data_IF_279577300989
#
_entry.id   IF_279577300989
#
_cell.length_a   1.000
_cell.length_b   1.000
_cell.length_c   1.000
_cell.angle_alpha   90.00
_cell.angle_beta   90.00
_cell.angle_gamma   90.00
#
_symmetry.space_group_name_H-M   'P 1'
#
loop_
_entity.id
_entity.type
_entity.pdbx_description
1 polymer ?
#
# COMPACT_ATOMS: atom_id res chain seq x y z
N UNK A 1 0.92 17.17 14.10
CA UNK A 1 1.98 16.71 13.54
C UNK A 1 3.29 16.90 15.01
N UNK A 2 3.91 16.48 15.35
CA UNK A 2 4.89 16.88 16.62
C UNK A 2 5.91 17.35 15.48
N UNK A 3 6.65 18.59 16.19
CA UNK A 3 7.76 19.28 15.54
C UNK A 3 9.02 18.10 15.31
N UNK A 4 9.04 17.04 15.91
CA UNK A 4 10.17 16.15 16.47
C UNK A 4 9.81 15.10 15.54
N UNK A 5 11.09 14.91 14.85
CA UNK A 5 11.43 14.21 13.99
C UNK A 5 12.30 12.89 14.87
N UNK A 6 11.64 12.09 13.92
CA UNK A 6 12.37 10.33 14.91
C UNK A 6 13.40 10.19 13.98
N UNK A 7 14.89 10.14 15.02
CA UNK A 7 15.84 9.65 13.92
C UNK A 7 16.09 8.49 13.49
N UNK A 8 15.49 7.25 13.84
CA UNK A 8 15.66 6.31 13.65
C UNK A 8 14.71 5.61 12.22
N UNK A 9 15.04 4.51 12.13
CA UNK A 9 14.04 3.75 10.79
C UNK A 9 12.73 3.04 11.10
N UNK A 10 11.70 2.50 10.77
CA UNK A 10 10.91 1.58 11.04
C UNK A 10 11.38 0.53 9.93
N UNK A 11 11.00 -0.84 10.24
CA UNK A 11 10.57 -1.93 9.42
C UNK A 11 9.32 -1.99 9.08
N UNK A 12 8.78 -1.88 7.64
CA UNK A 12 8.07 -2.07 6.91
C UNK A 12 7.94 -3.55 5.90
N UNK A 13 6.81 -4.52 6.30
CA UNK A 13 6.56 -5.39 5.76
C UNK A 13 5.50 -5.40 4.70
N UNK A 14 5.84 -4.50 3.60
CA UNK A 14 5.04 -4.13 2.19
C UNK A 14 3.75 -5.54 1.96
N UNK A 15 2.96 -6.38 2.92
CA UNK A 15 2.57 -7.96 2.05
C UNK A 15 1.47 -7.57 1.08
N UNK A 16 1.59 -8.43 0.81
CA UNK A 16 0.35 -8.22 -0.64
C UNK A 16 -1.33 -8.40 -0.60
N UNK A 17 -1.39 -8.89 0.84
CA UNK A 17 -2.67 -9.12 1.60
C UNK A 17 -2.95 -8.23 3.06
N UNK A 18 -2.04 -8.29 3.54
CA UNK A 18 -2.07 -7.56 4.66
C UNK A 18 -0.26 -6.99 5.16
N UNK A 19 -0.05 -5.30 5.50
CA UNK A 19 1.29 -5.15 6.08
C UNK A 19 1.23 -4.79 7.58
N UNK A 20 2.42 -4.88 7.87
CA UNK A 20 3.45 -4.73 8.99
C UNK A 20 4.44 -3.76 9.19
N UNK A 21 4.21 -2.68 10.62
CA UNK A 21 5.37 -2.00 10.75
C UNK A 21 6.08 -2.44 11.91
N UNK A 22 6.98 -2.37 12.53
CA UNK A 22 8.01 -2.60 13.61
C UNK A 22 8.74 -1.55 13.46
N UNK A 23 9.33 -1.11 14.93
CA UNK A 23 10.37 -0.69 15.37
C UNK A 23 11.47 -1.25 16.04
N UNK A 24 12.51 -0.93 15.82
CA UNK A 24 13.95 -1.52 16.26
C UNK A 24 14.51 -0.33 17.62
N UNK A 25 14.27 -0.68 18.78
CA UNK A 25 14.95 0.36 19.73
C UNK A 25 16.20 -0.40 20.58
N UNK A 26 17.32 -0.45 19.83
CA UNK A 26 18.48 -1.02 20.60
C UNK A 26 18.50 -2.42 20.76
N UNK A 27 17.80 -2.96 21.10
CA UNK A 27 17.65 -4.58 21.92
C UNK A 27 16.70 -5.17 21.42
N UNK A 28 15.51 -4.23 21.25
CA UNK A 28 13.94 -4.93 20.95
C UNK A 28 13.26 -4.28 19.94
N UNK A 29 12.75 -5.60 19.29
CA UNK A 29 12.04 -5.42 17.93
C UNK A 29 10.45 -5.48 18.55
N UNK A 30 9.92 -3.69 18.59
CA UNK A 30 8.23 -4.15 18.75
C UNK A 30 7.39 -3.83 17.47
N UNK A 31 6.69 -4.57 17.41
CA UNK A 31 5.36 -4.97 16.26
C UNK A 31 4.29 -3.60 16.72
N UNK A 32 4.02 -3.04 15.89
CA UNK A 32 3.28 -1.90 16.80
C UNK A 32 1.90 -1.97 15.41
N UNK A 33 0.60 -2.34 16.70
CA UNK A 33 -0.44 -2.25 16.47
C UNK A 33 -1.48 -0.97 15.90
N UNK A 34 -2.35 -1.38 14.90
CA UNK A 34 -3.02 0.07 14.30
C UNK A 34 -4.46 0.37 15.30
N UNK A 35 -4.70 1.42 14.56
CA UNK A 35 -5.39 1.87 15.62
C UNK A 35 -7.00 0.96 16.19
N UNK A 36 -7.09 -0.76 15.81
CA UNK A 36 -7.99 -1.24 15.79
C UNK A 36 -7.20 -2.17 16.74
N UNK A 37 -5.68 -2.43 17.44
CA UNK A 37 -5.18 -2.98 18.24
C UNK A 37 -4.73 -3.98 17.50
N UNK A 38 -4.65 -4.02 15.93
CA UNK A 38 -4.19 -4.98 15.11
C UNK A 38 -2.63 -4.68 14.59
N UNK A 39 -2.02 -6.41 14.78
CA UNK A 39 -0.62 -6.25 14.18
C UNK A 39 -0.04 -6.13 12.70
N UNK A 40 -1.37 -6.51 12.19
CA UNK A 40 -1.36 -6.40 10.54
C UNK A 40 -2.52 -5.49 10.50
N UNK A 41 -2.46 -4.76 8.97
CA UNK A 41 -3.50 -3.95 8.15
C UNK A 41 -3.46 -4.47 6.86
N UNK A 42 -4.55 -4.96 6.56
CA UNK A 42 -4.90 -5.34 5.22
C UNK A 42 -4.43 -4.33 3.96
N UNK A 43 -3.80 -4.52 2.68
CA UNK A 43 -3.16 -3.85 2.14
C UNK A 43 -4.32 -3.43 1.02
N UNK A 44 -5.26 -3.06 1.40
CA UNK A 44 -6.39 -2.39 0.95
C UNK A 44 -6.61 -0.75 0.87
N UNK A 45 -7.16 -0.38 -0.46
CA UNK A 45 -7.33 1.24 -0.45
C UNK A 45 -8.46 1.04 -1.18
N UNK A 46 -9.68 2.07 -0.63
CA UNK A 46 -10.83 1.77 -1.26
C UNK A 46 -11.29 3.66 -1.52
N UNK A 47 -11.76 3.87 -2.33
CA UNK A 47 -11.89 5.17 -3.09
C UNK A 47 -13.37 5.57 -3.14
N UNK A 48 -13.99 6.55 -2.44
CA UNK A 48 -15.17 6.94 -2.85
C UNK A 48 -15.73 8.17 -2.78
N UNK A 49 -17.09 8.78 -3.13
CA UNK A 49 -17.43 10.16 -3.62
C UNK A 49 -16.70 10.90 -2.28
N UNK A 50 -16.39 10.75 -1.46
CA UNK A 50 -16.04 11.65 -0.17
C UNK A 50 -14.48 11.63 0.15
N UNK A 51 -14.03 9.97 0.33
CA UNK A 51 -12.70 10.04 0.66
C UNK A 51 -11.92 8.54 0.40
N UNK A 52 -11.14 8.57 0.83
CA UNK A 52 -9.89 7.20 0.70
C UNK A 52 -9.87 6.40 1.71
N UNK A 53 -10.02 5.39 1.97
CA UNK A 53 -10.19 4.55 2.88
C UNK A 53 -9.01 3.53 3.02
N UNK A 54 -8.15 2.94 4.04
CA UNK A 54 -7.21 2.51 4.10
C UNK A 54 -7.17 1.18 4.71
N UNK A 55 -7.10 0.30 4.96
CA UNK A 55 -6.32 -0.63 5.89
C UNK A 55 -8.18 -1.48 5.62
N UNK A 56 -8.26 -1.72 7.41
CA UNK A 56 -9.59 -2.57 7.96
C UNK A 56 -10.88 -1.82 7.18
N UNK A 57 -11.03 -0.43 7.14
CA UNK A 57 -12.02 -0.05 6.59
C UNK A 57 -12.05 0.02 5.45
N UNK A 58 -11.27 0.07 4.32
CA UNK A 58 -11.21 -0.29 3.14
C UNK A 58 -12.03 -1.82 2.87
N UNK A 59 -11.29 -2.69 3.67
CA UNK A 59 -11.82 -4.40 3.65
C UNK A 59 -13.08 -4.37 3.47
N UNK A 60 -13.40 -3.72 4.83
CA UNK A 60 -14.48 -4.15 5.65
C UNK A 60 -15.76 -3.35 4.63
N UNK A 61 -15.67 -2.78 3.30
CA UNK A 61 -16.51 -2.73 2.71
C UNK A 61 -16.54 -2.74 0.82
N UNK A 62 -15.09 -3.91 0.83
CA UNK A 62 -15.48 -4.39 -0.55
C UNK A 62 -16.13 -5.10 -1.11
N UNK A 63 -17.26 -5.50 0.05
CA UNK A 63 -18.42 -6.23 -0.81
C UNK A 63 -19.53 -5.54 -1.15
N UNK A 64 -19.55 -3.96 -0.63
CA UNK A 64 -20.48 -2.87 -0.96
C UNK A 64 -19.90 -1.68 -1.92
N UNK A 65 -18.45 -1.85 -1.89
CA UNK A 65 -17.90 -0.96 -3.28
C UNK A 65 -16.98 -1.97 -3.67
N UNK A 66 -17.08 -2.93 -4.50
CA UNK A 66 -16.32 -3.37 -5.13
C UNK A 66 -15.22 -3.34 -6.14
N UNK A 67 -15.50 -2.65 -7.32
CA UNK A 67 -15.12 -1.99 -8.30
C UNK A 67 -14.03 -1.04 -7.98
N UNK A 68 -14.44 0.09 -6.65
CA UNK A 68 -13.35 1.21 -6.29
C UNK A 68 -12.26 0.34 -4.96
N UNK A 69 -12.61 -0.93 -4.36
CA UNK A 69 -11.74 -1.22 -3.54
C UNK A 69 -10.65 -2.00 -4.30
N UNK A 70 -9.44 -1.76 -3.90
CA UNK A 70 -8.04 -1.98 -4.73
C UNK A 70 -7.20 -3.13 -3.62
N UNK A 71 -7.14 -4.25 -3.76
CA UNK A 71 -6.24 -5.36 -3.29
C UNK A 71 -5.56 -5.85 -4.13
N UNK A 72 -4.10 -6.62 -3.30
CA UNK A 72 -3.24 -7.51 -4.46
C UNK A 72 -2.37 -6.48 -5.40
N UNK A 73 -2.38 -5.55 -5.09
CA UNK A 73 -1.72 -4.46 -6.53
C UNK A 73 -0.50 -4.81 -6.24
N UNK A 74 0.58 -5.15 -5.13
CA UNK A 74 2.28 -5.75 -5.05
C UNK A 74 2.26 -7.06 -6.72
N UNK A 75 0.74 -7.91 -6.58
CA UNK A 75 1.02 -8.51 -8.15
C UNK A 75 1.17 -7.43 -9.58
N UNK A 76 0.97 -6.31 -9.18
CA UNK A 76 1.31 -5.33 -10.69
C UNK A 76 2.46 -4.63 -10.45
N UNK A 77 2.97 -4.43 -9.47
CA UNK A 77 3.89 -3.23 -9.21
C UNK A 77 5.26 -3.87 -9.70
N UNK A 78 5.90 -2.66 -10.33
CA UNK A 78 6.47 -3.09 -12.00
C UNK A 78 6.61 -4.14 -13.06
N UNK A 79 5.40 -4.46 -13.43
CA UNK A 79 5.10 -5.28 -14.50
C UNK A 79 4.59 -4.29 -15.62
N UNK A 80 4.67 -5.03 -16.69
CA UNK A 80 3.56 -4.73 -17.56
C UNK A 80 2.38 -5.01 -18.00
N UNK A 81 1.23 -4.10 -19.05
CA UNK A 81 0.01 -4.81 -18.94
C UNK A 81 -0.22 -6.04 -19.35
N UNK A 82 0.91 -6.19 -20.54
CA UNK A 82 1.02 -7.19 -21.40
C UNK A 82 1.80 -8.62 -20.42
N UNK A 83 2.18 -8.62 -19.52
CA UNK A 83 2.58 -9.56 -18.64
C UNK A 83 1.66 -10.39 -18.88
N UNK A 84 1.47 -11.98 -18.74
CA UNK A 84 0.70 -13.28 -18.64
C UNK A 84 0.10 -13.20 -17.50
N UNK A 85 0.86 -13.31 -16.52
CA UNK A 85 0.76 -13.05 -15.21
C UNK A 85 -0.63 -12.29 -14.59
N UNK A 86 0.11 -11.17 -14.80
CA UNK A 86 -1.26 -10.02 -15.10
C UNK A 86 -2.36 -9.55 -15.13
N UNK A 87 -1.86 -10.58 -17.06
CA UNK A 87 -3.68 -10.50 -17.97
C UNK A 87 -4.55 -11.67 -16.59
N UNK A 88 -4.05 -12.40 -16.55
CA UNK A 88 -4.82 -14.23 -15.86
C UNK A 88 -5.34 -13.52 -14.13
N UNK A 89 -4.13 -12.22 -13.30
CA UNK A 89 -4.83 -11.98 -12.39
C UNK A 89 -5.96 -11.07 -12.59
N UNK A 90 -6.15 -9.95 -13.66
CA UNK A 90 -6.96 -9.00 -13.66
C UNK A 90 -8.34 -9.55 -14.42
N UNK A 91 -8.49 -11.04 -14.66
CA UNK A 91 -9.55 -12.08 -15.05
C UNK A 91 -10.40 -11.98 -13.48
N UNK A 92 -9.74 -12.11 -12.32
CA UNK A 92 -10.25 -12.40 -11.31
C UNK A 92 -10.41 -11.09 -10.52
N UNK A 93 -10.30 -10.11 -10.72
CA UNK A 93 -10.63 -8.78 -10.16
C UNK A 93 -11.80 -7.80 -10.18
N UNK A 94 -12.40 -7.39 -9.39
CA UNK A 94 -14.00 -7.01 -9.30
C UNK A 94 -13.44 -5.21 -9.81
N UNK A 95 -12.19 -5.39 -9.76
CA UNK A 95 -11.73 -3.78 -10.09
C UNK A 95 -11.39 -3.26 -11.81
N UNK A 96 -11.30 -2.44 -12.16
CA UNK A 96 -10.69 -2.29 -13.65
C UNK A 96 -9.34 -1.99 -13.61
N UNK A 97 -8.28 -2.75 -14.54
CA UNK A 97 -6.93 -2.06 -15.01
C UNK A 97 -6.98 -1.78 -15.95
N UNK A 98 -6.82 -0.64 -16.46
CA UNK A 98 -6.52 -0.37 -17.56
C UNK A 98 -4.82 -0.36 -18.30
N UNK A 99 -4.26 -0.22 -19.83
CA UNK A 99 -3.42 0.23 -19.98
C UNK A 99 -2.84 1.52 -20.59
N UNK A 100 -1.60 1.56 -19.72
CA UNK A 100 -0.96 2.96 -20.02
C UNK A 100 -0.06 3.47 -20.68
N UNK A 101 0.41 3.21 -21.92
CA UNK A 101 1.56 3.14 -22.06
C UNK A 101 2.58 1.65 -22.11
N UNK A 102 1.96 0.67 -21.97
CA UNK A 102 2.53 -0.67 -21.62
C UNK A 102 2.06 -0.77 -20.32
N UNK A 103 2.07 0.11 -19.07
CA UNK A 103 2.13 -0.09 -17.53
C UNK A 103 0.40 -0.27 -17.42
N UNK A 104 0.13 -1.49 -16.56
CA UNK A 104 -1.02 -1.43 -16.23
C UNK A 104 -1.43 -0.23 -14.50
N UNK A 105 -2.58 0.30 -15.11
CA UNK A 105 -3.02 1.34 -14.19
C UNK A 105 -4.39 0.97 -12.83
N UNK A 106 -4.74 1.08 -12.10
CA UNK A 106 -6.13 0.96 -11.93
C UNK A 106 -6.57 2.13 -11.91
N UNK A 107 -8.22 2.54 -12.69
CA UNK A 107 -9.27 3.00 -13.03
C UNK A 107 -10.23 2.75 -11.57
N UNK A 108 -10.75 4.05 -10.89
CA UNK A 108 -11.78 3.99 -9.90
C UNK A 108 -12.48 5.31 -10.10
N UNK A 109 -13.40 4.95 -9.09
CA UNK A 109 -14.62 6.67 -9.14
C UNK A 109 -13.77 7.19 -8.15
N UNK A 110 -13.20 8.26 -8.06
CA UNK A 110 -13.62 8.51 -6.31
C UNK A 110 -13.79 10.61 -7.06
N UNK A 111 -14.40 10.94 -5.53
CA UNK A 111 -14.59 11.99 -5.23
C UNK A 111 -15.82 12.83 -6.92
N UNK A 112 -16.02 11.63 -6.93
CA UNK A 112 -17.76 11.89 -8.67
C UNK A 112 -16.94 11.38 -9.69
N UNK A 113 -15.33 11.84 -10.09
CA UNK A 113 -14.76 11.30 -10.96
C UNK A 113 -13.60 10.26 -11.09
N UNK A 114 -13.73 10.15 -12.46
CA UNK A 114 -12.92 9.05 -12.80
C UNK A 114 -11.16 9.46 -12.60
N UNK A 115 -10.88 8.57 -12.17
CA UNK A 115 -9.15 8.61 -11.60
C UNK A 115 -8.82 7.55 -11.60
N UNK A 116 -6.90 7.63 -12.28
CA UNK A 116 -6.19 6.38 -12.41
C UNK A 116 -4.87 6.76 -11.37
N UNK A 117 -4.84 5.24 -10.83
CA UNK A 117 -3.55 5.38 -10.02
C UNK A 117 -2.49 4.16 -10.68
N UNK A 118 -1.40 4.30 -10.64
CA UNK A 118 -0.28 3.77 -10.95
C UNK A 118 -0.17 2.92 -9.23
N UNK A 119 0.41 1.27 -9.55
CA UNK A 119 0.45 0.41 -8.26
C UNK A 119 1.34 0.69 -7.46
N UNK A 120 2.37 1.76 -8.11
CA UNK A 120 2.78 2.62 -6.85
C UNK A 120 2.33 3.56 -5.88
N UNK A 121 1.44 4.29 -6.66
CA UNK A 121 0.74 5.30 -5.91
C UNK A 121 -0.55 4.74 -5.14
N UNK A 122 -0.77 3.58 -5.01
CA UNK A 122 -1.53 2.59 -4.49
C UNK A 122 -0.52 2.24 -3.23
N UNK A 123 0.17 1.53 -3.36
CA UNK A 123 1.52 1.01 -2.74
C UNK A 123 1.59 2.17 -1.17
N UNK A 124 1.73 3.35 -2.26
CA UNK A 124 2.71 4.66 -1.46
C UNK A 124 1.24 4.87 -0.39
N UNK A 125 0.25 4.82 -0.76
CA UNK A 125 -1.10 5.07 0.37
C UNK A 125 -1.32 3.52 1.63
N UNK A 126 -1.13 2.83 0.95
CA UNK A 126 -0.46 1.65 2.29
C UNK A 126 0.32 1.48 3.34
N UNK A 127 1.90 2.37 2.22
CA UNK A 127 2.99 2.56 3.14
C UNK A 127 2.49 3.87 3.86
N UNK A 128 2.03 4.93 3.92
CA UNK A 128 1.58 5.75 3.94
C UNK A 128 0.50 5.75 5.25
N UNK A 129 -0.29 4.80 5.54
CA UNK A 129 -0.69 4.40 6.48
C UNK A 129 -0.13 3.96 7.40
N UNK A 130 1.35 2.77 7.00
CA UNK A 130 1.95 2.00 7.86
C UNK A 130 3.13 3.06 8.54
N UNK A 131 3.40 4.38 8.08
CA UNK A 131 4.16 5.18 8.37
C UNK A 131 3.26 6.17 9.99
N UNK A 132 1.81 6.25 8.95
CA UNK A 132 1.00 7.27 9.86
C UNK A 132 0.92 6.00 11.75
N UNK A 133 0.80 4.80 11.35
CA UNK A 133 -0.02 4.07 12.47
C UNK A 133 1.69 3.72 13.52
N UNK A 134 3.02 3.97 12.75
CA UNK A 134 3.96 4.02 13.16
C UNK A 134 4.34 5.64 14.24
N UNK A 135 3.89 6.58 13.14
CA UNK A 135 4.01 8.15 14.19
C UNK A 135 3.17 8.24 15.36
N UNK A 136 1.85 7.73 14.92
CA UNK A 136 0.56 7.86 16.12
C UNK A 136 1.66 6.94 17.41
N UNK A 137 2.11 6.05 17.21
CA UNK A 137 3.04 5.06 18.51
C UNK A 137 4.21 5.62 18.87
N UNK A 138 4.75 6.44 18.18
CA UNK A 138 6.12 6.78 18.36
C UNK A 138 6.02 8.55 18.98
N UNK A 139 4.74 8.86 18.50
CA UNK A 139 4.59 10.54 18.67
C UNK A 139 5.54 11.36 18.16
N UNK A 140 6.19 10.82 17.07
CA UNK A 140 7.51 11.47 15.84
C UNK A 140 6.87 11.55 14.45
N UNK A 141 7.38 12.62 13.91
CA UNK A 141 7.81 12.24 12.58
C UNK A 141 8.47 11.09 11.82
N UNK A 142 7.88 10.20 11.02
CA UNK A 142 9.23 8.83 10.97
C UNK A 142 9.67 9.65 9.04
N UNK A 143 10.62 9.92 8.91
CA UNK A 143 11.16 9.78 7.23
C UNK A 143 12.32 8.78 7.11
N UNK A 144 12.63 7.89 7.89
CA UNK A 144 13.13 6.45 7.19
C UNK A 144 12.56 4.96 7.08
N UNK A 145 12.65 4.64 6.67
CA UNK A 145 12.47 2.83 6.64
C UNK A 145 12.74 2.38 5.75
N UNK A 146 12.99 0.89 6.02
CA UNK A 146 13.33 -0.07 5.48
C UNK A 146 11.95 -1.23 4.57
N UNK A 147 12.07 -1.65 3.42
CA UNK A 147 10.57 -1.56 3.21
C UNK A 147 11.03 -3.41 2.33
N UNK A 148 10.05 -4.28 2.66
CA UNK A 148 10.75 -5.37 2.08
C UNK A 148 9.85 -5.73 0.71
N UNK A 149 10.73 -6.89 0.50
CA UNK A 149 9.91 -7.43 -1.02
C UNK A 149 10.78 -8.87 -1.37
N UNK A 150 9.71 -9.85 -2.02
CA UNK A 150 10.11 -11.22 -2.33
C UNK A 150 11.36 -11.48 -2.76
N UNK A 151 11.80 -12.61 -2.61
CA UNK A 151 13.30 -12.63 -2.80
C UNK A 151 13.21 -13.00 -4.66
N UNK A 152 12.42 -13.16 -5.23
CA UNK A 152 12.13 -13.15 -6.79
C UNK A 152 11.43 -12.01 -7.75
N UNK A 153 11.54 -10.76 -6.43
CA UNK A 153 11.32 -9.56 -7.32
C UNK A 153 12.32 -8.78 -8.02
N UNK A 154 12.53 -9.04 -9.57
CA UNK A 154 13.35 -8.18 -10.48
C UNK A 154 13.80 -6.66 -9.99
N UNK A 155 14.44 -6.36 -10.97
CA UNK A 155 15.33 -5.11 -10.53
C UNK A 155 14.22 -3.96 -10.64
N UNK A 156 13.22 -4.09 -12.01
CA UNK A 156 11.85 -2.80 -12.11
C UNK A 156 11.22 -2.88 -10.64
N UNK A 157 10.18 -3.99 -10.16
CA UNK A 157 9.91 -4.64 -9.06
C UNK A 157 10.26 -3.76 -7.83
N UNK A 158 11.50 -4.17 -7.53
CA UNK A 158 12.00 -3.95 -6.37
C UNK A 158 12.33 -1.79 -6.78
N UNK A 159 12.52 -1.36 -7.65
CA UNK A 159 12.51 -0.01 -7.86
C UNK A 159 10.95 0.50 -7.61
N UNK A 160 10.54 0.14 -8.58
CA UNK A 160 8.91 0.01 -8.81
C UNK A 160 8.39 0.20 -6.38
N UNK A 161 9.25 -0.61 -6.01
CA UNK A 161 8.62 -0.88 -4.51
C UNK A 161 9.17 0.71 -3.63
N UNK A 162 10.49 0.86 -4.02
CA UNK A 162 11.00 1.83 -4.14
C UNK A 162 10.23 3.50 -3.59
N UNK A 163 9.96 3.24 -5.13
CA UNK A 163 9.64 5.18 -5.67
C UNK A 163 7.96 5.01 -4.98
N UNK A 164 7.64 4.09 -4.92
CA UNK A 164 5.98 3.85 -4.02
C UNK A 164 6.52 4.51 -2.41
N UNK A 165 7.62 4.26 -1.88
CA UNK A 165 8.29 4.75 -0.75
C UNK A 165 8.37 6.29 -0.49
N UNK A 166 8.43 6.79 -1.77
CA UNK A 166 9.34 8.52 -2.04
C UNK A 166 7.95 9.33 -2.26
N UNK A 167 6.87 9.05 -2.46
CA UNK A 167 5.41 9.74 -2.83
C UNK A 167 4.95 9.82 -1.50
#
# INVERSE_FOLDING_TARGET
>A
MSDEVYEGAIGIDLGTTYSCVANYEGANVEIIANEQGSFTTPSFVSFTDKERLIGEAAKNQAAMNPENTIFDIKRLIGRRFEDPVVKKDIESWPFKVIDQGGNPMVEVQYLNDSETFTPEEVSAMVLTKMREIAEGYLGKTVTHAVVTVPAYFNDAQRQATKDAGTI
#
